data_IF_205181394200
#
_entry.id   IF_205181394200
#
_cell.length_a   1.000
_cell.length_b   1.000
_cell.length_c   1.000
_cell.angle_alpha   90.00
_cell.angle_beta   90.00
_cell.angle_gamma   90.00
#
_symmetry.space_group_name_H-M   'P 1'
#
loop_
_entity.id
_entity.type
_entity.pdbx_description
1 polymer ?
#
# COMPACT_ATOMS: atom_id res chain seq x y z
N UNK A 1 -20.13 -3.78 4.58
CA UNK A 1 -19.25 -5.24 5.83
C UNK A 1 -18.10 -5.81 5.00
N UNK A 2 -17.40 -4.79 3.80
CA UNK A 2 -15.80 -5.15 3.27
C UNK A 2 -15.06 -5.50 4.42
N UNK A 3 -15.17 -7.14 4.87
CA UNK A 3 -13.67 -7.07 5.60
C UNK A 3 -13.04 -6.96 4.04
N UNK A 4 -11.65 -5.79 4.10
CA UNK A 4 -10.58 -6.02 3.62
C UNK A 4 -9.87 -7.25 3.92
N UNK A 5 -10.12 -8.41 3.11
CA UNK A 5 -9.24 -9.76 3.10
C UNK A 5 -7.80 -9.69 3.56
N UNK A 6 -6.84 -8.63 4.41
CA UNK A 6 -6.00 -9.09 4.67
C UNK A 6 -5.68 -10.23 4.28
N UNK A 7 -4.44 -10.50 3.75
CA UNK A 7 -4.16 -12.09 3.63
C UNK A 7 -3.36 -12.63 3.90
N UNK A 8 -3.69 -13.64 5.26
CA UNK A 8 -2.85 -14.75 6.12
C UNK A 8 -2.03 -15.25 5.00
N UNK A 9 -0.95 -15.25 4.87
CA UNK A 9 0.07 -15.61 4.48
C UNK A 9 1.57 -16.23 5.05
N UNK A 10 1.54 -17.49 5.08
CA UNK A 10 2.74 -18.04 5.76
C UNK A 10 3.92 -16.98 5.34
N UNK A 11 5.13 -16.70 6.14
CA UNK A 11 6.13 -16.41 6.01
C UNK A 11 7.42 -16.74 4.68
N UNK A 12 6.97 -17.93 4.45
CA UNK A 12 7.83 -18.80 3.65
C UNK A 12 6.74 -18.46 2.38
N UNK A 13 5.71 -18.72 1.65
CA UNK A 13 4.44 -18.55 1.15
C UNK A 13 4.85 -16.62 0.47
N UNK A 14 4.89 -16.01 1.52
CA UNK A 14 5.44 -14.49 1.18
C UNK A 14 6.54 -14.48 0.53
N UNK A 15 7.46 -15.17 0.90
CA UNK A 15 9.10 -14.95 0.52
C UNK A 15 8.90 -15.52 -1.21
N UNK A 16 8.23 -16.60 -1.30
CA UNK A 16 7.97 -17.52 -2.36
C UNK A 16 7.23 -16.11 -3.65
N UNK A 17 6.38 -16.12 -3.08
CA UNK A 17 5.40 -14.19 -3.88
C UNK A 17 6.47 -13.67 -4.08
N UNK A 18 7.18 -12.95 -3.51
CA UNK A 18 8.18 -11.92 -3.76
C UNK A 18 9.17 -12.26 -4.47
N UNK A 19 9.62 -13.64 -4.45
CA UNK A 19 10.37 -14.03 -5.48
C UNK A 19 9.92 -14.29 -6.96
N UNK A 20 8.80 -14.91 -6.89
CA UNK A 20 8.18 -14.97 -8.44
C UNK A 20 8.01 -13.00 -8.53
N UNK A 21 7.56 -12.14 -8.00
CA UNK A 21 7.05 -11.16 -8.46
C UNK A 21 8.61 -10.56 -9.37
N UNK A 22 9.91 -10.88 -8.50
CA UNK A 22 11.49 -10.50 -8.91
C UNK A 22 11.78 -11.25 -10.45
N UNK A 23 11.37 -12.56 -10.19
CA UNK A 23 11.71 -13.43 -11.25
C UNK A 23 11.00 -12.71 -12.68
N UNK A 24 9.53 -12.55 -12.38
CA UNK A 24 8.81 -11.61 -13.67
C UNK A 24 8.96 -10.82 -14.09
N UNK A 25 9.38 -9.40 -13.06
CA UNK A 25 9.35 -8.51 -12.68
C UNK A 25 10.76 -7.53 -13.82
N UNK A 26 11.51 -8.39 -13.02
CA UNK A 26 13.52 -8.32 -13.12
C UNK A 26 13.77 -6.99 -11.77
N UNK A 27 14.68 -6.37 -12.42
CA UNK A 27 15.63 -5.26 -11.38
C UNK A 27 14.55 -4.04 -11.87
N UNK A 28 13.17 -3.55 -11.82
CA UNK A 28 12.27 -2.82 -12.19
C UNK A 28 11.92 -1.98 -11.14
N UNK A 29 11.49 -0.67 -11.06
CA UNK A 29 10.86 0.03 -10.23
C UNK A 29 9.59 -0.49 -9.94
N UNK A 30 9.03 -0.90 -11.19
CA UNK A 30 7.73 -1.70 -11.15
C UNK A 30 7.92 -3.23 -9.82
N UNK A 31 9.04 -3.57 -9.95
CA UNK A 31 9.07 -4.92 -9.41
C UNK A 31 8.76 -4.46 -7.34
N UNK A 32 10.00 -3.40 -7.57
CA UNK A 32 9.73 -2.51 -6.53
C UNK A 32 8.56 -2.52 -5.74
N UNK A 33 7.74 -1.51 -6.26
CA UNK A 33 6.20 -1.20 -6.10
C UNK A 33 5.07 -2.35 -5.91
N UNK A 34 5.23 -3.22 -6.51
CA UNK A 34 4.97 -4.71 -6.60
C UNK A 34 4.57 -5.95 -5.26
N UNK A 35 6.44 -5.41 -4.80
CA UNK A 35 6.46 -5.93 -3.84
C UNK A 35 5.75 -5.09 -2.42
N UNK A 36 6.01 -3.83 -2.95
CA UNK A 36 4.94 -3.18 -1.53
C UNK A 36 3.72 -3.14 -1.60
N UNK A 37 3.26 -3.47 -2.67
CA UNK A 37 1.93 -3.40 -2.58
C UNK A 37 1.25 -4.82 -2.08
N UNK A 38 1.84 -5.89 -2.03
CA UNK A 38 2.05 -7.17 -1.75
C UNK A 38 1.98 -7.05 -0.03
N UNK A 39 3.22 -6.64 0.48
CA UNK A 39 3.42 -6.38 1.48
C UNK A 39 2.16 -5.47 2.25
N UNK A 40 1.88 -4.45 1.70
CA UNK A 40 0.51 -3.84 2.00
C UNK A 40 -0.64 -4.79 2.29
N UNK A 41 -1.12 -5.60 1.23
CA UNK A 41 -1.95 -6.78 1.41
C UNK A 41 -1.89 -8.13 2.88
N UNK A 42 -0.64 -8.03 2.70
CA UNK A 42 0.10 -8.37 4.02
C UNK A 42 -0.35 -8.28 5.50
N UNK A 43 -0.65 -6.59 5.49
CA UNK A 43 -0.54 -6.23 6.67
C UNK A 43 0.67 -5.91 7.25
N UNK A 44 1.67 -5.73 6.61
CA UNK A 44 3.07 -5.44 6.92
C UNK A 44 3.76 -4.08 6.10
N UNK A 45 2.69 -3.00 6.70
CA UNK A 45 3.28 -1.75 6.10
C UNK A 45 4.40 -1.15 6.30
N UNK A 46 4.91 -1.37 7.76
CA UNK A 46 6.86 -1.00 7.74
C UNK A 46 7.81 -1.39 6.69
N UNK A 47 7.39 -2.95 6.33
CA UNK A 47 8.25 -3.00 5.01
C UNK A 47 7.63 -2.79 3.85
N UNK A 48 6.50 -2.15 3.69
CA UNK A 48 5.95 -1.80 2.79
C UNK A 48 6.60 -0.25 2.44
N UNK A 49 6.10 0.21 3.55
CA UNK A 49 7.18 1.74 3.27
C UNK A 49 9.00 1.87 3.03
N UNK A 50 8.90 0.81 3.80
CA UNK A 50 10.62 0.74 3.90
C UNK A 50 11.40 0.47 2.23
N UNK A 51 10.28 -0.49 1.43
CA UNK A 51 10.21 -0.55 0.39
C UNK A 51 10.26 0.75 -1.13
N UNK A 52 9.33 1.35 -0.59
CA UNK A 52 9.19 2.97 -1.03
C UNK A 52 9.36 4.03 -0.88
N UNK A 53 10.12 4.22 0.57
CA UNK A 53 11.26 4.67 0.79
C UNK A 53 12.32 5.15 0.18
N UNK A 54 13.07 3.25 -0.42
CA UNK A 54 14.33 3.05 -0.82
C UNK A 54 14.09 3.02 -2.10
N UNK A 55 13.01 3.46 -3.08
CA UNK A 55 12.80 3.50 -4.25
C UNK A 55 13.40 5.02 -5.09
N UNK A 56 13.06 5.67 -4.46
CA UNK A 56 13.31 6.90 -4.85
C UNK A 56 15.30 6.98 -4.95
N UNK A 57 15.68 6.54 -3.59
CA UNK A 57 16.87 6.52 -3.51
C UNK A 57 17.97 4.85 -4.64
N UNK A 58 16.95 4.26 -5.32
CA UNK A 58 17.35 3.69 -5.89
C UNK A 58 17.61 3.34 -7.86
N UNK A 59 16.55 4.30 -8.04
CA UNK A 59 15.55 4.40 -9.16
C UNK A 59 16.25 6.15 -10.03
N UNK A 60 16.08 6.85 -8.87
CA UNK A 60 16.18 8.23 -8.77
C UNK A 60 14.89 8.76 -9.23
N UNK A 61 14.37 10.07 -9.15
CA UNK A 61 13.08 10.58 -8.96
C UNK A 61 12.46 11.09 -10.62
N UNK A 62 12.75 10.06 -11.27
CA UNK A 62 11.94 10.13 -12.73
C UNK A 62 10.44 9.80 -12.22
N UNK A 63 9.98 11.01 -13.25
CA UNK A 63 8.19 10.95 -12.98
C UNK A 63 7.35 9.53 -13.19
N UNK A 64 7.79 8.73 -13.62
CA UNK A 64 7.53 7.52 -13.55
C UNK A 64 7.44 7.00 -12.23
N UNK A 65 8.46 7.02 -11.32
CA UNK A 65 9.38 6.39 -10.13
C UNK A 65 8.60 6.99 -9.43
N UNK A 66 8.41 8.69 -9.12
CA UNK A 66 8.06 9.40 -7.99
C UNK A 66 6.22 9.12 -8.59
N UNK A 67 5.59 8.97 -9.28
CA UNK A 67 4.41 8.37 -9.45
C UNK A 67 3.76 7.06 -9.03
N UNK A 68 4.75 6.39 -9.12
CA UNK A 68 4.61 4.97 -8.45
C UNK A 68 5.42 4.94 -6.82
N UNK A 69 5.93 5.74 -6.53
CA UNK A 69 5.92 6.01 -4.56
C UNK A 69 4.56 6.77 -4.45
N UNK A 70 4.62 7.90 -4.73
CA UNK A 70 3.35 8.75 -4.54
C UNK A 70 1.84 7.22 -4.36
N UNK A 71 1.87 6.64 -5.51
CA UNK A 71 0.94 5.61 -5.51
C UNK A 71 0.96 4.56 -4.24
N UNK A 72 2.49 3.70 -4.34
CA UNK A 72 2.74 3.32 -2.67
C UNK A 72 2.14 3.52 -1.58
N UNK A 73 2.67 5.28 -1.37
CA UNK A 73 1.66 5.38 -0.12
C UNK A 73 0.73 5.46 0.05
N UNK A 74 0.26 5.88 -0.98
CA UNK A 74 -1.88 5.88 -1.17
C UNK A 74 -2.35 4.33 -0.92
N UNK A 75 -1.38 3.47 -1.69
CA UNK A 75 -2.23 2.43 -1.52
C UNK A 75 -2.31 1.74 0.19
N UNK A 76 -0.43 2.17 0.93
CA UNK A 76 -0.64 1.90 2.40
C UNK A 76 -1.51 2.56 2.95
N UNK A 77 -1.74 3.90 3.24
CA UNK A 77 -2.77 4.75 4.13
C UNK A 77 -3.87 4.10 3.78
N UNK A 78 -4.09 3.65 2.34
CA UNK A 78 -5.84 2.85 2.06
C UNK A 78 -6.04 1.81 3.13
N UNK A 79 -5.03 0.82 2.98
CA UNK A 79 -5.40 -0.48 3.50
C UNK A 79 -4.86 -0.84 5.60
N UNK A 80 -4.23 0.69 5.64
CA UNK A 80 -3.75 0.67 6.97
C UNK A 80 -4.60 1.51 7.88
N UNK A 81 -5.62 2.28 7.91
CA UNK A 81 -6.59 2.45 8.07
C UNK A 81 -7.73 1.27 8.28
N UNK A 82 -8.52 1.11 9.49
CA UNK A 82 -9.52 0.67 9.73
C UNK A 82 -10.95 1.16 9.14
N UNK A 83 -11.42 0.43 8.50
CA UNK A 83 -12.76 1.35 7.66
C UNK A 83 -13.80 1.77 9.03
N UNK A 84 -13.68 3.04 9.22
CA UNK A 84 -14.11 3.57 10.70
C UNK A 84 -13.48 4.99 10.56
N UNK A 85 -13.97 5.94 9.40
CA UNK A 85 -14.19 7.10 9.89
C UNK A 85 -15.38 7.68 8.63
N UNK A 86 -16.73 6.60 9.16
CA UNK A 86 -17.83 7.61 8.70
C UNK A 86 -17.86 8.90 9.37
N UNK A 87 -17.41 9.97 9.16
CA UNK A 87 -18.75 11.36 9.71
C UNK A 87 -20.03 11.05 9.28
N UNK A 88 -20.63 10.29 9.63
CA UNK A 88 -22.03 9.70 9.65
C UNK A 88 -22.85 10.83 11.10
N UNK A 89 -22.93 12.15 11.06
CA UNK A 89 -23.46 12.50 11.92
C UNK A 89 -25.10 13.22 10.62
N UNK A 90 -25.89 13.33 10.62
CA UNK A 90 -27.41 13.49 10.09
C UNK A 90 -27.83 14.87 11.32
N UNK A 91 -28.72 15.58 11.08
CA UNK A 91 -29.76 16.32 11.85
C UNK A 91 -29.08 17.68 12.26
N UNK A 92 -29.80 18.77 12.19
CA UNK A 92 -30.84 19.46 12.55
C UNK A 92 -30.20 20.42 13.97
N UNK A 93 -29.57 22.00 13.59
CA UNK A 93 -30.61 23.02 14.09
C UNK A 93 -29.96 24.03 13.33
N UNK A 94 -30.97 25.05 12.67
CA UNK A 94 -31.09 26.70 13.21
C UNK A 94 -32.56 26.82 12.95
N UNK A 95 -33.37 26.30 13.09
CA UNK A 95 -34.31 27.23 13.53
C UNK A 95 -33.93 28.65 14.84
N UNK A 96 -33.74 29.45 14.07
CA UNK A 96 -34.35 31.23 15.11
C UNK A 96 -33.52 32.07 14.37
N UNK A 97 -34.28 32.72 13.61
CA UNK A 97 -33.84 34.72 13.62
C UNK A 97 -34.88 34.94 12.71
#
# INVERSE_FOLDING_TARGET
MQREQRIEISQAGLQLAIQEIKDDLYDTPACDYTVAKLLSHCGRFEDAEHVIDTMLLRWGSSPDVVALVEQGYADIDALSVPASISPQTPATSAALA
#
